data_IF_196422665137
#
_entry.id   IF_196422665137
#
_cell.length_a   1.000
_cell.length_b   1.000
_cell.length_c   1.000
_cell.angle_alpha   90.00
_cell.angle_beta   90.00
_cell.angle_gamma   90.00
#
_symmetry.space_group_name_H-M   'P 1'
#
loop_
_entity.id
_entity.type
_entity.pdbx_description
1 polymer ?
#
# COMPACT_ATOMS: atom_id res chain seq x y z
N UNK A 1 20.87 10.78 -14.82
CA UNK A 1 21.45 10.63 -14.09
C UNK A 1 21.79 9.35 -14.09
N UNK A 2 23.07 9.15 -14.05
CA UNK A 2 23.52 7.40 -14.17
C UNK A 2 24.40 7.15 -12.71
N UNK A 3 23.93 7.02 -12.07
CA UNK A 3 24.41 6.27 -10.65
C UNK A 3 24.56 5.02 -10.48
N UNK A 4 24.07 3.85 -11.72
CA UNK A 4 23.82 2.96 -11.03
C UNK A 4 25.56 2.30 -11.91
N UNK A 5 26.11 2.79 -12.42
CA UNK A 5 27.55 2.16 -13.36
C UNK A 5 28.41 2.28 -12.26
N UNK A 6 28.79 2.79 -11.65
CA UNK A 6 30.07 2.84 -10.74
C UNK A 6 29.65 2.36 -9.49
N UNK A 7 28.51 1.91 -9.26
CA UNK A 7 29.01 1.10 -7.86
C UNK A 7 29.28 -0.37 -7.83
N UNK A 8 29.97 -0.63 -7.68
CA UNK A 8 31.16 -2.18 -7.46
C UNK A 8 30.51 -2.53 -6.97
N UNK A 9 30.03 -4.28 -7.18
CA UNK A 9 29.97 -5.51 -6.67
C UNK A 9 30.60 -5.49 -4.86
N UNK A 10 29.76 -5.70 -4.03
CA UNK A 10 30.70 -6.08 -2.53
C UNK A 10 32.34 -6.09 -2.68
N UNK A 11 33.03 -5.34 -2.45
CA UNK A 11 34.46 -5.84 -2.40
C UNK A 11 35.10 -6.22 -0.96
N UNK A 12 35.05 -7.20 -0.63
CA UNK A 12 34.94 -7.95 0.70
C UNK A 12 36.65 -7.64 1.87
N UNK A 13 35.85 -6.80 2.46
CA UNK A 13 37.05 -6.02 3.13
C UNK A 13 37.27 -6.92 4.84
N UNK A 14 38.56 -7.25 4.00
CA UNK A 14 39.05 -8.30 5.29
C UNK A 14 39.78 -7.47 6.32
N UNK A 15 38.78 -7.84 7.72
CA UNK A 15 39.02 -7.13 8.83
C UNK A 15 40.12 -7.80 9.65
N UNK A 16 41.28 -7.05 9.42
CA UNK A 16 42.51 -7.05 10.80
C UNK A 16 42.29 -6.72 12.03
N UNK A 17 41.83 -8.17 12.60
CA UNK A 17 41.12 -8.58 13.76
C UNK A 17 42.64 -7.20 15.04
N UNK A 18 41.62 -6.96 15.47
CA UNK A 18 42.46 -6.59 17.53
C UNK A 18 41.12 -7.08 18.42
N UNK A 19 41.10 -8.06 19.77
CA UNK A 19 40.25 -8.45 19.68
C UNK A 19 39.25 -7.76 20.29
N UNK A 20 37.93 -8.01 19.71
CA UNK A 20 36.59 -7.64 21.07
C UNK A 20 35.99 -9.22 20.38
N UNK A 21 35.35 -9.64 21.08
CA UNK A 21 34.41 -11.30 21.48
C UNK A 21 34.00 -10.29 22.40
N UNK A 22 32.29 -10.32 21.52
CA UNK A 22 30.93 -10.73 21.88
C UNK A 22 29.80 -10.76 20.51
N UNK A 23 30.53 -11.18 19.73
CA UNK A 23 29.00 -11.42 18.52
C UNK A 23 29.09 -12.56 18.48
N UNK A 24 28.10 -13.57 18.79
CA UNK A 24 27.11 -15.00 18.44
C UNK A 24 27.61 -15.11 16.48
N UNK A 25 28.03 -15.86 16.14
CA UNK A 25 28.74 -16.39 14.79
C UNK A 25 27.15 -15.91 13.51
N UNK A 26 26.18 -15.89 14.12
CA UNK A 26 25.28 -15.38 13.14
C UNK A 26 25.15 -13.90 12.79
N UNK A 27 25.56 -13.12 14.17
CA UNK A 27 25.52 -11.63 14.20
C UNK A 27 27.11 -11.42 13.23
N UNK A 28 28.25 -12.29 13.57
CA UNK A 28 29.10 -11.92 12.64
C UNK A 28 28.98 -11.94 11.00
N UNK A 29 28.33 -13.33 10.80
CA UNK A 29 27.92 -13.04 9.26
C UNK A 29 27.10 -12.17 8.74
N UNK A 30 25.81 -11.56 9.67
CA UNK A 30 25.08 -10.48 9.13
C UNK A 30 25.98 -9.36 8.94
N UNK A 31 26.78 -9.12 9.70
CA UNK A 31 27.46 -7.74 10.00
C UNK A 31 29.14 -7.85 8.96
N UNK A 32 29.39 -8.87 8.42
CA UNK A 32 30.44 -9.42 7.12
C UNK A 32 29.27 -8.76 5.59
N UNK A 33 27.93 -9.39 5.96
CA UNK A 33 27.50 -9.45 4.51
C UNK A 33 26.57 -8.33 4.39
N UNK A 34 26.52 -7.33 5.17
CA UNK A 34 26.19 -5.99 5.56
C UNK A 34 26.96 -4.99 4.36
N UNK A 35 25.77 -4.07 3.97
CA UNK A 35 25.91 -2.91 2.91
C UNK A 35 26.82 -2.06 3.61
N UNK A 36 26.70 -1.84 5.05
CA UNK A 36 27.46 -0.65 5.78
C UNK A 36 27.85 -0.78 6.52
N UNK A 37 29.27 -0.13 6.88
CA UNK A 37 30.20 -0.38 7.70
C UNK A 37 29.97 -0.73 9.04
N UNK A 38 30.02 -1.87 10.00
CA UNK A 38 29.45 -2.46 10.99
C UNK A 38 30.38 -2.47 12.08
N UNK A 39 30.57 -1.13 12.54
CA UNK A 39 31.48 -1.31 14.31
C UNK A 39 30.89 -1.28 15.72
N UNK A 40 31.13 -2.25 16.43
CA UNK A 40 30.67 -2.64 18.07
C UNK A 40 31.32 -2.31 18.84
N UNK A 41 31.85 -1.66 19.90
CA UNK A 41 31.81 -0.72 20.82
C UNK A 41 31.38 -2.03 22.56
N UNK A 42 32.14 -2.95 22.72
CA UNK A 42 31.96 -3.07 24.10
C UNK A 42 32.22 -2.44 25.44
N UNK A 43 31.66 -2.40 26.52
CA UNK A 43 32.15 -1.97 27.34
C UNK A 43 33.74 -2.41 27.74
N UNK A 44 34.34 -1.64 28.38
CA UNK A 44 36.01 -2.57 28.98
C UNK A 44 35.48 -2.78 30.28
N UNK A 45 35.61 -3.74 30.77
CA UNK A 45 35.52 -4.30 31.97
C UNK A 45 37.08 -3.89 32.95
N UNK A 46 37.36 -2.26 32.99
CA UNK A 46 38.92 -1.90 33.98
C UNK A 46 37.94 -2.44 35.41
N UNK A 47 38.66 -3.52 35.98
CA UNK A 47 38.66 -3.56 37.38
C UNK A 47 38.94 -2.09 38.12
N UNK A 48 38.00 -1.50 38.33
CA UNK A 48 38.15 -0.11 39.32
C UNK A 48 36.96 0.17 39.95
N UNK A 49 36.59 -0.87 41.38
CA UNK A 49 35.13 -0.76 41.96
C UNK A 49 34.69 1.24 42.38
N UNK A 50 36.07 2.01 42.23
CA UNK A 50 35.63 2.97 42.63
C UNK A 50 35.55 4.56 42.28
N UNK A 51 34.75 4.57 40.56
CA UNK A 51 34.65 5.68 39.96
C UNK A 51 33.35 5.33 39.44
N UNK A 52 32.54 6.79 40.42
CA UNK A 52 31.16 6.62 40.11
C UNK A 52 30.74 7.37 39.35
N UNK A 53 30.21 6.07 38.24
CA UNK A 53 28.80 6.27 37.09
C UNK A 53 28.11 6.58 37.57
N UNK A 54 27.43 7.61 37.94
CA UNK A 54 26.00 8.22 38.25
C UNK A 54 25.12 6.97 37.61
N UNK A 55 24.82 6.38 38.20
CA UNK A 55 23.56 5.58 38.27
C UNK A 55 21.85 6.53 38.53
N UNK A 56 22.23 7.31 37.42
CA UNK A 56 21.00 7.95 37.37
C UNK A 56 19.45 7.35 37.44
N UNK A 57 19.55 6.37 38.45
CA UNK A 57 18.46 5.50 38.41
C UNK A 57 17.73 6.68 39.08
N UNK A 58 16.42 7.31 38.19
CA UNK A 58 15.35 8.58 38.70
C UNK A 58 14.36 7.40 39.35
N UNK A 59 13.69 7.09 40.75
CA UNK A 59 12.73 6.57 41.02
C UNK A 59 11.30 6.83 40.73
N UNK A 60 11.40 8.26 40.25
CA UNK A 60 10.51 8.53 39.69
C UNK A 60 9.82 7.67 37.70
N UNK A 61 11.28 7.33 37.72
CA UNK A 61 10.58 6.59 36.06
C UNK A 61 9.76 5.13 36.09
N UNK A 62 10.40 4.44 37.68
CA UNK A 62 9.30 3.57 37.79
C UNK A 62 7.82 3.68 37.85
N UNK A 63 7.97 4.58 38.63
CA UNK A 63 6.22 5.01 38.92
C UNK A 63 5.45 5.81 37.87
N UNK A 64 6.28 6.47 36.97
CA UNK A 64 5.83 6.86 36.08
C UNK A 64 5.70 6.12 34.66
N UNK A 65 6.13 4.57 34.45
CA UNK A 65 6.22 3.46 34.09
C UNK A 65 4.61 2.98 34.32
N UNK A 66 4.73 2.48 35.46
CA UNK A 66 3.43 2.15 35.86
C UNK A 66 2.03 2.62 35.82
N UNK A 67 2.48 4.26 35.68
CA UNK A 67 1.20 5.44 35.35
C UNK A 67 1.06 4.95 34.08
N UNK A 68 2.06 4.82 33.19
CA UNK A 68 2.11 5.11 31.80
C UNK A 68 1.17 4.07 31.53
N UNK A 69 1.75 2.90 31.80
CA UNK A 69 0.88 1.40 31.56
C UNK A 69 -0.38 1.07 32.58
N UNK A 70 -0.57 1.73 33.51
CA UNK A 70 -1.95 1.98 33.99
C UNK A 70 -2.82 2.19 33.06
N UNK A 71 -2.19 4.13 32.48
CA UNK A 71 -3.10 4.79 31.73
C UNK A 71 -3.73 3.94 30.12
N UNK A 72 -2.64 3.13 29.75
CA UNK A 72 -2.60 2.40 28.75
C UNK A 72 -3.57 1.01 29.38
N UNK A 73 -3.89 0.86 29.72
CA UNK A 73 -4.65 -0.41 30.34
C UNK A 73 -6.51 0.36 30.64
N UNK A 74 -6.61 1.52 31.35
CA UNK A 74 -7.25 2.40 31.17
C UNK A 74 -8.35 2.86 29.82
N UNK A 75 -7.07 3.51 28.83
CA UNK A 75 -7.60 3.58 27.35
C UNK A 75 -8.15 2.16 26.82
N UNK A 76 -7.04 1.09 27.28
CA UNK A 76 -7.42 -0.33 26.07
C UNK A 76 -8.89 -0.48 26.46
N UNK A 77 -9.52 -0.53 28.06
CA UNK A 77 -10.59 -0.42 28.50
C UNK A 77 -11.37 0.23 28.18
N UNK A 78 -11.42 1.80 28.02
CA UNK A 78 -12.74 2.38 27.48
C UNK A 78 -12.75 2.29 26.15
N UNK A 79 -11.41 2.17 25.25
CA UNK A 79 -11.74 2.17 23.64
C UNK A 79 -12.62 0.51 24.05
N UNK A 80 -11.89 -0.50 24.61
CA UNK A 80 -13.07 -1.75 24.65
C UNK A 80 -14.54 -1.24 25.01
N UNK A 81 -14.89 -0.50 25.91
CA UNK A 81 -16.20 -0.17 26.29
C UNK A 81 -17.07 0.71 25.23
N UNK A 82 -16.17 1.45 24.54
CA UNK A 82 -16.69 2.31 23.54
C UNK A 82 -17.01 1.84 22.02
N UNK A 83 -16.35 0.24 21.68
CA UNK A 83 -16.82 -0.30 20.65
C UNK A 83 -18.05 -1.51 20.96
N UNK A 84 -18.76 -1.06 21.91
CA UNK A 84 -20.23 -1.61 21.55
C UNK A 84 -20.74 -0.57 20.92
N UNK A 85 -21.17 -0.53 19.74
CA UNK A 85 -22.39 0.01 18.81
C UNK A 85 -23.06 -1.46 18.37
N UNK A 86 -24.57 -1.20 19.29
CA UNK A 86 -25.19 -1.80 18.88
C UNK A 86 -25.66 -2.73 17.66
N UNK A 87 -24.97 -4.00 17.68
CA UNK A 87 -25.30 -4.70 16.31
C UNK A 87 -26.82 -4.29 15.60
N UNK A 88 -27.04 -3.27 14.66
CA UNK A 88 -28.11 -3.19 13.77
C UNK A 88 -28.08 -4.13 12.41
N UNK A 89 -27.99 -5.31 12.50
CA UNK A 89 -28.47 -6.28 11.72
C UNK A 89 -28.88 -5.37 10.16
N UNK A 90 -28.14 -5.45 9.26
CA UNK A 90 -28.33 -5.37 7.88
C UNK A 90 -28.77 -6.52 7.59
N UNK A 91 -29.92 -6.58 6.73
CA UNK A 91 -31.37 -7.59 6.08
C UNK A 91 -30.04 -8.12 4.90
N UNK A 92 -29.24 -8.95 5.24
CA UNK A 92 -28.85 -9.96 4.55
C UNK A 92 -30.36 -10.72 3.71
N UNK A 93 -30.61 -10.52 2.63
CA UNK A 93 -31.23 -11.46 1.44
C UNK A 93 -30.96 -12.69 1.68
N UNK A 94 -32.16 -13.56 2.05
CA UNK A 94 -32.08 -15.13 2.10
C UNK A 94 -31.65 -15.55 0.90
N UNK A 95 -30.59 -16.16 1.25
CA UNK A 95 -30.17 -17.17 0.03
C UNK A 95 -30.56 -17.96 -0.32
N UNK A 96 -30.82 -18.54 -1.70
CA UNK A 96 -31.81 -19.27 -2.39
C UNK A 96 -30.73 -20.75 -2.09
N UNK A 97 -31.53 -21.56 -1.97
CA UNK A 97 -30.86 -22.95 -1.74
C UNK A 97 -29.94 -23.32 -2.74
N UNK A 98 -28.82 -23.94 -2.65
CA UNK A 98 -28.06 -24.27 -3.74
C UNK A 98 -26.35 -23.71 -3.91
N UNK A 99 -25.92 -22.35 -3.35
CA UNK A 99 -24.69 -22.11 -3.79
C UNK A 99 -23.80 -22.56 -2.34
N UNK A 100 -22.44 -23.08 -3.18
CA UNK A 100 -21.65 -23.43 -1.57
C UNK A 100 -21.58 -22.36 -0.60
N UNK A 101 -21.43 -22.46 0.46
CA UNK A 101 -20.45 -21.21 1.53
C UNK A 101 -19.74 -20.36 0.87
N UNK A 102 -20.01 -18.80 0.73
CA UNK A 102 -19.32 -18.03 0.00
C UNK A 102 -18.19 -18.05 1.61
N UNK A 103 -16.99 -18.23 0.73
CA UNK A 103 -15.62 -18.36 1.87
C UNK A 103 -16.02 -16.60 2.23
N UNK A 104 -15.50 -16.03 3.23
CA UNK A 104 -15.88 -14.74 3.75
C UNK A 104 -14.19 -14.83 3.72
N UNK A 105 -13.68 -13.50 2.21
CA UNK A 105 -12.45 -12.92 2.09
C UNK A 105 -11.60 -12.23 3.20
N UNK A 106 -10.60 -13.04 3.40
CA UNK A 106 -10.15 -11.69 4.62
C UNK A 106 -10.50 -10.12 4.58
N UNK A 107 -9.93 -9.32 4.96
CA UNK A 107 -10.31 -7.99 4.91
C UNK A 107 -8.67 -7.25 3.68
N UNK A 108 -8.30 -6.85 2.98
CA UNK A 108 -7.25 -6.39 2.40
C UNK A 108 -6.94 -5.18 3.30
N UNK A 109 -6.08 -5.42 3.55
CA UNK A 109 -4.98 -4.48 4.54
C UNK A 109 -3.34 -4.10 4.33
N UNK A 110 -2.91 -4.36 2.97
CA UNK A 110 -1.97 -4.37 2.94
C UNK A 110 -2.14 -4.02 1.23
N UNK A 111 -1.41 -3.26 0.48
CA UNK A 111 -1.05 -2.88 -1.20
C UNK A 111 0.23 -2.58 -1.34
N UNK A 112 0.78 -4.02 -2.64
CA UNK A 112 1.61 -4.02 -3.25
C UNK A 112 1.81 -3.03 -4.81
N UNK A 113 2.63 -2.35 -5.33
CA UNK A 113 2.37 -1.25 -6.67
C UNK A 113 3.44 -2.18 -7.68
N UNK A 114 3.32 -3.15 -8.31
CA UNK A 114 3.79 -3.28 -9.32
C UNK A 114 4.07 -2.55 -10.32
N UNK A 115 5.59 -2.12 -11.18
CA UNK A 115 5.09 -1.80 -12.63
C UNK A 115 4.84 -2.35 -13.79
N UNK A 116 4.65 -1.65 -14.22
CA UNK A 116 4.25 -2.21 -15.52
C UNK A 116 4.27 -1.29 -16.58
N UNK A 117 4.60 -2.29 -17.90
CA UNK A 117 4.95 -1.25 -19.37
C UNK A 117 4.04 -1.74 -20.27
N UNK A 118 2.95 -0.50 -20.78
CA UNK A 118 2.36 -0.81 -22.09
C UNK A 118 2.89 -0.56 -23.54
N UNK A 119 2.64 -1.32 -24.40
CA UNK A 119 3.15 -0.51 -25.38
C UNK A 119 2.72 0.59 -25.80
N UNK A 120 2.84 1.29 -27.51
CA UNK A 120 2.06 2.47 -27.50
C UNK A 120 0.80 2.48 -27.87
N UNK A 121 0.21 1.77 -28.41
CA UNK A 121 -1.00 1.07 -28.97
C UNK A 121 -1.51 0.98 -27.73
N UNK A 122 -1.57 0.45 -26.67
CA UNK A 122 -2.06 -0.11 -25.21
C UNK A 122 -1.94 1.09 -24.47
N UNK A 123 -1.06 1.93 -24.55
CA UNK A 123 -1.25 3.23 -23.86
C UNK A 123 -2.33 4.09 -24.02
N UNK A 124 -2.32 4.42 -25.29
CA UNK A 124 -3.37 5.04 -26.33
C UNK A 124 -4.85 4.25 -25.58
N UNK A 125 -4.66 2.85 -25.81
CA UNK A 125 -6.30 2.43 -25.34
C UNK A 125 -6.68 3.08 -24.18
N UNK A 126 -5.21 2.80 -23.06
CA UNK A 126 -5.72 3.10 -21.84
C UNK A 126 -5.61 4.69 -21.51
N UNK A 127 -5.18 5.53 -22.00
CA UNK A 127 -5.44 6.47 -21.84
C UNK A 127 -7.60 6.89 -22.89
N UNK A 128 -7.80 6.50 -23.71
CA UNK A 128 -8.91 6.21 -24.24
C UNK A 128 -10.05 5.77 -23.13
N UNK A 129 -9.64 4.39 -22.46
CA UNK A 129 -10.35 4.05 -21.68
C UNK A 129 -10.55 4.99 -20.10
N UNK A 130 -9.51 5.76 -19.54
CA UNK A 130 -9.44 6.82 -18.72
C UNK A 130 -10.65 7.98 -19.03
N UNK A 131 -9.96 8.25 -20.08
CA UNK A 131 -11.13 9.52 -20.67
C UNK A 131 -12.41 9.28 -20.52
N UNK A 132 -12.67 8.01 -20.98
CA UNK A 132 -14.08 7.75 -21.01
C UNK A 132 -14.80 7.58 -19.62
N UNK A 133 -13.86 6.70 -18.84
CA UNK A 133 -14.34 6.49 -17.78
C UNK A 133 -14.70 7.83 -16.55
N UNK A 134 -13.55 8.49 -16.96
CA UNK A 134 -13.72 10.03 -16.68
C UNK A 134 -15.13 10.87 -16.50
N UNK A 135 -15.22 10.88 -17.96
CA UNK A 135 -16.44 11.44 -18.93
C UNK A 135 -17.96 11.10 -18.37
N UNK A 136 -17.70 9.62 -18.37
CA UNK A 136 -18.80 8.57 -17.42
C UNK A 136 -18.73 9.62 -16.13
N UNK A 137 -18.16 9.22 -15.39
CA UNK A 137 -18.24 9.35 -13.89
C UNK A 137 -18.73 11.21 -13.95
N UNK A 138 -18.10 11.80 -14.44
CA UNK A 138 -18.76 13.51 -14.91
C UNK A 138 -20.10 13.27 -14.95
N UNK A 139 -20.60 13.16 -16.39
CA UNK A 139 -21.99 12.87 -16.17
C UNK A 139 -22.75 12.31 -15.17
N UNK A 140 -22.30 11.01 -14.70
CA UNK A 140 -22.92 10.48 -13.22
C UNK A 140 -23.61 11.81 -12.36
N UNK A 141 -22.22 12.43 -11.94
CA UNK A 141 -22.54 13.44 -10.94
C UNK A 141 -23.39 14.75 -11.71
N UNK A 142 -23.46 14.65 -12.36
CA UNK A 142 -24.63 15.99 -12.91
C UNK A 142 -25.79 15.39 -13.01
N UNK A 143 -25.86 14.29 -13.74
CA UNK A 143 -27.57 13.86 -12.93
C UNK A 143 -27.84 13.23 -11.33
N UNK A 144 -26.86 13.13 -10.72
CA UNK A 144 -26.87 13.02 -9.72
C UNK A 144 -27.14 14.30 -8.90
N UNK A 145 -26.58 15.26 -9.33
CA UNK A 145 -27.17 16.30 -8.59
C UNK A 145 -28.74 16.74 -9.10
N UNK A 146 -29.39 16.46 -10.07
CA UNK A 146 -30.70 16.50 -10.54
C UNK A 146 -31.42 15.55 -10.08
N UNK A 147 -30.96 14.25 -9.83
CA UNK A 147 -31.50 13.69 -8.69
C UNK A 147 -31.77 13.70 -7.80
N UNK A 148 -31.07 14.64 -6.82
CA UNK A 148 -31.17 14.94 -5.50
C UNK A 148 -31.99 16.07 -5.35
N UNK A 149 -31.88 17.00 -6.45
CA UNK A 149 -32.60 18.57 -6.33
C UNK A 149 -34.33 18.04 -6.42
N UNK A 150 -34.49 17.03 -7.38
CA UNK A 150 -36.19 16.51 -7.65
C UNK A 150 -36.01 14.94 -6.55
N UNK A 151 -35.53 14.90 -5.66
CA UNK A 151 -35.10 14.16 -4.16
C UNK A 151 -35.79 13.09 -4.26
N UNK A 152 -35.11 12.73 -5.66
CA UNK A 152 -35.30 10.62 -6.38
C UNK A 152 -34.15 10.11 -5.67
N UNK A 153 -34.29 8.99 -5.53
CA UNK A 153 -33.25 7.69 -5.42
C UNK A 153 -32.15 7.45 -6.24
N UNK A 154 -30.96 7.94 -5.76
CA UNK A 154 -30.02 7.14 -6.63
C UNK A 154 -29.57 5.78 -6.76
N UNK A 155 -29.61 5.40 -7.89
CA UNK A 155 -29.12 3.78 -7.70
C UNK A 155 -28.37 3.11 -8.54
N UNK A 156 -28.08 2.68 -8.91
CA UNK A 156 -26.64 2.30 -9.89
C UNK A 156 -26.92 2.09 -11.49
N UNK A 157 -28.70 1.57 -11.35
CA UNK A 157 -29.84 0.60 -12.56
C UNK A 157 -29.82 2.04 -13.04
N UNK A 158 -30.20 3.42 -12.33
CA UNK A 158 -30.43 4.44 -12.86
C UNK A 158 -29.33 5.39 -13.49
N UNK A 159 -28.08 5.29 -12.88
CA UNK A 159 -27.20 5.86 -13.76
C UNK A 159 -26.56 5.36 -15.08
N UNK A 160 -26.73 4.20 -14.63
CA UNK A 160 -26.13 3.22 -16.00
C UNK A 160 -27.25 3.26 -17.14
N UNK A 161 -28.30 3.39 -16.97
CA UNK A 161 -29.57 3.90 -17.64
C UNK A 161 -29.39 4.86 -18.41
N UNK A 162 -28.76 5.87 -17.84
CA UNK A 162 -28.78 7.30 -18.14
C UNK A 162 -27.43 7.75 -18.53
N UNK A 163 -26.60 6.92 -18.09
CA UNK A 163 -25.04 7.82 -18.60
C UNK A 163 -23.93 6.56 -19.46
N UNK A 164 -24.71 5.27 -19.35
CA UNK A 164 -23.47 4.44 -19.63
C UNK A 164 -24.54 3.26 -20.84
N UNK A 165 -25.08 3.31 -20.82
CA UNK A 165 -26.13 2.21 -21.98
C UNK A 165 -26.13 3.21 -23.56
N UNK A 166 -25.92 2.10 -24.50
CA UNK A 166 -25.99 2.42 -25.91
C UNK A 166 -26.81 4.21 -25.83
N UNK A 167 -27.89 3.37 -25.90
CA UNK A 167 -29.14 4.71 -26.54
C UNK A 167 -28.67 5.60 -25.50
N UNK A 168 -28.06 5.83 -24.09
CA UNK A 168 -28.09 7.32 -23.28
C UNK A 168 -26.44 7.65 -23.96
N UNK A 169 -25.66 7.22 -24.78
CA UNK A 169 -24.84 7.39 -25.44
C UNK A 169 -24.89 8.41 -26.22
N UNK A 170 -25.82 7.12 -26.94
CA UNK A 170 -26.37 8.41 -28.60
C UNK A 170 -27.09 9.62 -28.21
N UNK A 171 -27.91 9.38 -27.77
CA UNK A 171 -28.72 10.63 -26.78
C UNK A 171 -27.62 12.12 -26.57
N UNK A 172 -26.58 11.37 -26.12
CA UNK A 172 -25.41 12.48 -25.59
C UNK A 172 -24.05 12.76 -26.55
N UNK A 173 -24.78 12.40 -28.00
CA UNK A 173 -23.57 12.22 -28.78
C UNK A 173 -22.24 11.73 -28.59
N UNK A 174 -21.88 10.47 -28.16
CA UNK A 174 -21.05 10.28 -27.20
C UNK A 174 -20.69 8.91 -27.83
N UNK A 175 -20.93 8.43 -29.35
CA UNK A 175 -20.75 7.23 -29.59
C UNK A 175 -19.38 6.48 -29.40
N UNK A 176 -18.52 7.34 -29.51
CA UNK A 176 -16.95 7.56 -29.21
C UNK A 176 -16.90 6.28 -27.98
N UNK A 177 -17.71 6.31 -27.13
CA UNK A 177 -17.83 5.68 -26.05
C UNK A 177 -18.05 4.06 -26.10
N UNK A 178 -18.57 4.04 -27.20
CA UNK A 178 -18.88 2.23 -27.66
C UNK A 178 -17.94 1.24 -27.86
N UNK A 179 -16.90 2.25 -28.14
CA UNK A 179 -15.32 1.59 -28.17
C UNK A 179 -15.09 1.18 -26.73
N UNK A 180 -15.07 1.72 -26.07
CA UNK A 180 -14.34 1.47 -24.54
C UNK A 180 -15.85 0.21 -23.88
N UNK A 181 -14.89 -1.08 -23.52
CA UNK A 181 -15.73 -1.94 -22.83
C UNK A 181 -17.12 -1.62 -21.74
N UNK A 182 -18.01 -2.49 -21.67
CA UNK A 182 -19.07 -1.80 -20.46
C UNK A 182 -18.84 -1.73 -19.38
N UNK A 183 -17.70 -2.48 -18.79
CA UNK A 183 -16.92 -2.70 -17.51
C UNK A 183 -16.47 -1.43 -17.09
N UNK A 184 -16.08 -1.34 -17.93
CA UNK A 184 -14.92 0.20 -18.09
C UNK A 184 -16.15 1.73 -17.67
N UNK A 185 -16.77 1.54 -18.47
CA UNK A 185 -17.86 2.63 -18.36
C UNK A 185 -18.57 2.53 -17.28
N UNK A 186 -19.32 1.43 -17.03
CA UNK A 186 -19.59 1.07 -15.82
C UNK A 186 -19.25 1.26 -14.16
N UNK A 187 -17.90 1.07 -14.14
CA UNK A 187 -17.13 1.58 -13.32
C UNK A 187 -17.11 2.69 -13.02
N UNK A 188 -17.30 4.02 -14.04
CA UNK A 188 -17.26 5.38 -14.15
C UNK A 188 -18.69 5.51 -13.42
N UNK A 189 -19.57 5.27 -13.74
CA UNK A 189 -20.84 5.04 -12.46
C UNK A 189 -20.50 4.62 -11.31
N UNK A 190 -20.39 3.60 -11.18
CA UNK A 190 -19.87 2.97 -9.83
C UNK A 190 -19.12 3.97 -8.81
N UNK A 191 -18.32 4.21 -9.28
CA UNK A 191 -17.00 5.74 -8.60
C UNK A 191 -18.31 6.50 -8.13
N UNK A 192 -18.71 7.16 -9.15
CA UNK A 192 -19.96 8.33 -8.54
C UNK A 192 -20.64 7.89 -7.97
N UNK A 193 -21.64 6.84 -7.74
CA UNK A 193 -22.40 6.45 -6.82
C UNK A 193 -21.42 5.96 -5.32
N UNK A 194 -20.23 5.70 -5.67
CA UNK A 194 -19.84 5.36 -4.32
C UNK A 194 -19.31 6.86 -3.35
N UNK A 195 -19.00 7.75 -4.84
CA UNK A 195 -18.24 9.15 -3.89
C UNK A 195 -19.50 9.92 -3.00
N UNK A 196 -20.92 10.02 -4.04
CA UNK A 196 -22.32 9.91 -3.27
C UNK A 196 -22.43 9.50 -1.96
N UNK A 197 -22.85 8.14 -2.17
CA UNK A 197 -22.88 7.50 -0.62
C UNK A 197 -21.82 7.61 0.21
N UNK A 198 -20.59 7.45 0.33
CA UNK A 198 -19.82 7.82 1.10
C UNK A 198 -20.03 9.19 1.80
N UNK A 199 -20.47 10.24 0.98
CA UNK A 199 -20.82 11.68 1.26
C UNK A 199 -21.90 11.43 2.38
N UNK A 200 -23.23 11.19 1.65
CA UNK A 200 -24.41 10.95 2.57
C UNK A 200 -24.20 9.64 4.00
N UNK A 201 -22.97 8.79 3.72
CA UNK A 201 -22.78 8.15 5.41
C UNK A 201 -21.62 8.98 6.30
N UNK A 202 -21.30 9.67 5.57
CA UNK A 202 -20.44 10.93 6.34
C UNK A 202 -21.74 12.06 7.06
N UNK A 203 -22.61 12.51 6.11
CA UNK A 203 -24.15 13.57 6.79
C UNK A 203 -24.80 12.48 7.71
N UNK A 204 -24.92 11.23 7.61
CA UNK A 204 -25.57 10.62 8.67
C UNK A 204 -24.67 10.44 9.63
N UNK A 205 -23.60 10.80 10.17
CA UNK A 205 -23.11 10.08 11.40
C UNK A 205 -22.67 11.72 11.91
N UNK A 206 -22.85 13.09 10.66
CA UNK A 206 -22.38 14.42 11.09
C UNK A 206 -23.52 15.14 10.76
N UNK A 207 -24.53 15.31 11.14
CA UNK A 207 -25.29 16.15 9.99
C UNK A 207 -24.97 17.66 9.81
N UNK A 208 -23.95 18.68 10.64
CA UNK A 208 -23.30 19.58 9.89
C UNK A 208 -22.65 19.01 8.72
N UNK A 209 -22.00 18.32 8.04
CA UNK A 209 -21.20 17.63 6.88
C UNK A 209 -22.22 18.87 5.89
N UNK A 210 -21.34 19.47 4.81
CA UNK A 210 -22.18 19.68 3.94
C UNK A 210 -21.42 19.05 2.61
N UNK A 211 -21.43 18.81 1.42
CA UNK A 211 -20.99 18.17 0.87
C UNK A 211 -21.15 18.80 -0.68
N UNK A 212 -20.46 18.95 -1.90
CA UNK A 212 -20.90 19.14 -2.72
C UNK A 212 -19.78 17.78 -3.99
N UNK A 213 -20.52 17.21 -4.93
CA UNK A 213 -19.66 16.56 -5.68
C UNK A 213 -18.75 17.66 -6.35
N UNK A 214 -17.74 17.43 -6.85
CA UNK A 214 -16.40 17.91 -7.95
C UNK A 214 -16.58 16.72 -9.14
N UNK A 215 -16.62 17.43 -10.24
CA UNK A 215 -16.31 16.61 -11.26
C UNK A 215 -14.73 16.68 -11.65
N UNK A 216 -14.04 15.40 -11.80
CA UNK A 216 -13.32 14.77 -12.36
C UNK A 216 -12.46 15.57 -13.42
N UNK A 217 -11.40 15.86 -13.43
CA UNK A 217 -10.35 16.61 -14.18
C UNK A 217 -9.35 15.89 -15.65
N UNK A 218 -8.75 16.41 -16.45
CA UNK A 218 -7.92 15.54 -17.09
C UNK A 218 -6.55 15.97 -16.36
N UNK A 219 -6.35 17.03 -15.70
CA UNK A 219 -5.08 17.52 -15.45
C UNK A 219 -4.56 17.13 -13.97
N UNK A 220 -5.42 16.29 -13.28
CA UNK A 220 -5.31 15.15 -12.42
C UNK A 220 -4.04 14.85 -12.45
N UNK A 221 -2.75 14.87 -11.39
CA UNK A 221 -1.69 14.05 -11.89
C UNK A 221 -1.86 12.52 -11.48
N UNK A 222 -2.82 12.11 -11.13
CA UNK A 222 -2.60 10.27 -11.05
C UNK A 222 -4.48 10.02 -11.84
N UNK A 223 -4.45 9.28 -12.64
CA UNK A 223 -5.82 8.45 -13.37
C UNK A 223 -6.06 7.15 -13.18
N UNK A 224 -6.97 6.66 -12.78
CA UNK A 224 -7.18 5.31 -11.71
C UNK A 224 -8.28 4.64 -12.68
N UNK A 225 -7.99 3.42 -13.44
CA UNK A 225 -8.69 2.38 -13.78
C UNK A 225 -9.16 1.24 -12.92
N UNK A 226 -10.24 1.17 -12.43
CA UNK A 226 -10.41 0.02 -11.47
C UNK A 226 -10.34 -1.19 -12.47
N UNK A 227 -10.09 -2.77 -12.06
CA UNK A 227 -9.54 -3.12 -12.57
C UNK A 227 -10.25 -4.76 -12.32
N UNK A 228 -11.16 -5.45 -12.05
CA UNK A 228 -11.84 -6.67 -11.91
C UNK A 228 -10.96 -7.73 -11.44
N UNK A 229 -10.51 -8.62 -10.55
CA UNK A 229 -9.79 -9.63 -10.77
C UNK A 229 -9.99 -10.61 -11.55
N UNK A 230 -11.50 -10.49 -12.72
CA UNK A 230 -12.02 -11.39 -13.72
C UNK A 230 -11.05 -11.18 -14.96
N UNK A 231 -10.12 -9.99 -15.04
CA UNK A 231 -9.76 -9.21 -16.30
C UNK A 231 -7.97 -9.69 -16.06
N UNK A 232 -7.57 -9.96 -14.96
CA UNK A 232 -6.35 -10.12 -14.62
C UNK A 232 -5.52 -11.73 -14.90
N UNK A 233 -6.37 -12.62 -14.39
CA UNK A 233 -6.31 -13.72 -14.91
C UNK A 233 -6.77 -13.96 -16.30
N UNK A 234 -5.63 -13.82 -17.50
CA UNK A 234 -5.98 -14.49 -18.56
C UNK A 234 -6.81 -15.72 -18.36
N UNK A 235 -7.85 -16.10 -18.36
CA UNK A 235 -8.16 -17.15 -17.80
C UNK A 235 -7.73 -18.31 -18.34
N UNK A 236 -7.46 -19.29 -17.58
CA UNK A 236 -6.97 -20.73 -18.21
C UNK A 236 -7.75 -21.07 -19.28
N UNK A 237 -7.36 -21.15 -20.26
CA UNK A 237 -8.72 -22.11 -20.90
C UNK A 237 -8.26 -22.94 -20.61
N UNK A 238 -9.44 -23.67 -20.83
CA UNK A 238 -9.62 -25.49 -20.62
C UNK A 238 -8.55 -26.37 -21.44
N UNK A 239 -7.56 -25.41 -21.89
CA UNK A 239 -6.44 -26.24 -22.61
C UNK A 239 -4.98 -26.02 -21.72
N UNK A 240 -4.82 -25.18 -20.70
CA UNK A 240 -3.79 -25.41 -19.55
C UNK A 240 -2.80 -24.07 -20.48
N UNK A 241 -3.05 -23.44 -21.72
CA UNK A 241 -2.03 -22.46 -21.91
C UNK A 241 -2.27 -20.96 -21.40
N UNK A 242 -1.15 -20.65 -20.60
CA UNK A 242 -1.12 -18.83 -19.76
C UNK A 242 -0.87 -17.78 -21.04
N UNK A 243 -2.20 -17.33 -20.99
CA UNK A 243 -2.16 -15.96 -22.18
C UNK A 243 -1.92 -15.22 -21.28
N UNK A 244 -0.47 -14.59 -21.04
CA UNK A 244 0.23 -13.39 -20.43
C UNK A 244 -0.39 -11.61 -21.00
N UNK A 245 -2.22 -11.68 -20.58
CA UNK A 245 -3.01 -10.46 -20.92
C UNK A 245 -3.57 -10.27 -19.64
N UNK A 246 -2.97 -8.89 -19.10
CA UNK A 246 -3.64 -8.09 -17.82
C UNK A 246 -4.43 -7.25 -18.63
N UNK A 247 -5.64 -7.83 -18.34
CA UNK A 247 -7.09 -7.09 -19.05
C UNK A 247 -7.40 -7.11 -20.37
N UNK A 248 -8.11 -8.78 -20.20
CA UNK A 248 -8.88 -8.88 -21.33
C UNK A 248 -10.28 -8.02 -21.35
N UNK A 249 -9.92 -7.00 -22.23
CA UNK A 249 -11.37 -6.31 -22.38
C UNK A 249 -11.83 -6.76 -23.94
N UNK A 250 -11.93 -7.87 -24.51
CA UNK A 250 -12.37 -8.15 -26.00
C UNK A 250 -11.29 -9.27 -26.44
N UNK A 251 -11.55 -9.36 -27.77
CA UNK A 251 -10.60 -10.65 -28.43
C UNK A 251 -9.12 -10.02 -28.53
N UNK A 252 -8.98 -8.81 -28.16
CA UNK A 252 -7.36 -8.51 -28.34
C UNK A 252 -7.21 -7.70 -26.98
N UNK A 253 -6.73 -8.48 -25.95
CA UNK A 253 -6.59 -7.79 -24.76
C UNK A 253 -5.24 -7.00 -24.83
N UNK A 254 -4.82 -6.44 -23.68
CA UNK A 254 -3.87 -5.20 -23.71
C UNK A 254 -2.90 -5.98 -23.01
N UNK A 255 -1.81 -5.69 -23.80
CA UNK A 255 -0.50 -6.35 -23.46
C UNK A 255 0.49 -5.84 -22.18
N UNK A 256 0.39 -5.84 -21.22
CA UNK A 256 0.86 -5.32 -19.54
C UNK A 256 2.62 -5.83 -19.90
N UNK A 257 3.89 -5.20 -20.20
CA UNK A 257 4.74 -6.53 -19.82
C UNK A 257 5.11 -5.68 -18.13
N UNK A 258 5.57 -6.88 -17.46
CA UNK A 258 6.48 -6.21 -16.41
C UNK A 258 7.92 -5.77 -16.29
N UNK A 259 8.30 -5.07 -15.52
CA UNK A 259 9.47 -4.78 -15.38
C UNK A 259 10.38 -6.34 -15.04
N UNK A 260 11.33 -6.20 -16.00
CA UNK A 260 11.90 -7.39 -16.67
C UNK A 260 12.77 -8.14 -15.51
N UNK A 261 12.67 -7.36 -14.33
CA UNK A 261 13.45 -7.76 -12.61
C UNK A 261 13.60 -7.82 -11.35
N UNK A 262 12.18 -7.34 -11.12
CA UNK A 262 11.92 -7.52 -9.40
C UNK A 262 10.63 -7.68 -8.98
N UNK A 263 9.44 -7.45 -9.60
CA UNK A 263 8.17 -7.91 -8.77
C UNK A 263 7.26 -8.90 -9.72
N UNK A 264 7.21 -10.10 -9.70
CA UNK A 264 6.22 -10.71 -10.30
C UNK A 264 4.82 -10.28 -10.16
N UNK A 265 3.87 -10.15 -11.24
CA UNK A 265 2.25 -10.56 -10.73
C UNK A 265 2.55 -11.66 -10.47
N UNK A 266 1.49 -11.57 -8.81
CA UNK A 266 1.22 -12.73 -8.33
C UNK A 266 0.53 -14.01 -9.29
N UNK A 267 0.26 -15.20 -9.03
CA UNK A 267 -0.41 -15.65 -9.89
C UNK A 267 -1.81 -16.14 -9.69
N UNK A 268 -1.78 -15.94 -8.22
CA UNK A 268 -3.26 -16.17 -7.14
C UNK A 268 -3.57 -14.06 -6.81
N UNK A 269 -4.50 -13.63 -7.47
CA UNK A 269 -4.68 -12.19 -7.19
C UNK A 269 -6.40 -12.73 -6.86
N UNK A 270 -6.71 -12.47 -5.19
CA UNK A 270 -8.04 -12.75 -4.41
C UNK A 270 -8.72 -11.49 -4.63
N UNK A 271 -8.47 -10.21 -5.17
CA UNK A 271 -9.28 -8.98 -5.09
C UNK A 271 -8.96 -7.91 -6.31
N UNK A 272 -10.09 -7.34 -6.55
CA UNK A 272 -9.81 -6.29 -7.79
C UNK A 272 -8.88 -5.87 -7.06
N UNK A 273 -8.37 -4.86 -8.51
CA UNK A 273 -7.24 -3.63 -8.35
C UNK A 273 -6.98 -2.89 -9.20
N UNK A 274 -6.34 -1.81 -8.96
CA UNK A 274 -6.46 -0.99 -9.66
C UNK A 274 -4.96 -0.62 -10.72
N UNK A 275 -5.32 -0.08 -11.88
CA UNK A 275 -4.32 0.26 -12.81
C UNK A 275 -4.27 2.01 -12.35
N UNK A 276 -3.13 2.17 -12.33
CA UNK A 276 -3.06 4.14 -11.85
C UNK A 276 -1.73 4.37 -12.64
N UNK A 277 -2.01 5.57 -13.37
CA UNK A 277 -0.83 5.95 -14.47
C UNK A 277 -0.79 7.27 -13.57
N UNK A 278 0.69 7.74 -13.36
CA UNK A 278 0.84 8.90 -12.26
C UNK A 278 1.45 10.06 -13.38
N UNK A 279 1.78 11.24 -12.88
CA UNK A 279 2.00 12.04 -13.98
C UNK A 279 3.10 12.53 -14.69
N UNK A 280 3.84 10.99 -14.12
CA UNK A 280 5.25 10.59 -15.62
C UNK A 280 4.59 9.61 -16.15
N UNK A 281 3.67 9.83 -16.79
CA UNK A 281 3.18 8.72 -17.83
C UNK A 281 3.33 7.52 -17.28
N UNK A 282 3.36 7.10 -16.04
CA UNK A 282 4.22 5.68 -15.53
C UNK A 282 2.98 5.08 -14.60
N UNK A 283 2.83 3.54 -15.28
CA UNK A 283 1.77 2.79 -15.25
C UNK A 283 2.48 1.80 -13.70
N UNK A 284 1.43 1.55 -13.42
CA UNK A 284 1.50 0.65 -11.52
C UNK A 284 -0.47 -0.01 -11.89
N UNK A 285 0.05 -1.26 -11.13
CA UNK A 285 -1.17 -2.08 -10.72
C UNK A 285 -1.23 -2.16 -9.45
N UNK A 286 -1.96 -2.05 -8.99
CA UNK A 286 -2.18 -1.81 -7.17
C UNK A 286 -2.74 -3.41 -7.23
N UNK A 287 -1.97 -3.83 -6.55
CA UNK A 287 -2.26 -5.01 -5.70
C UNK A 287 -2.48 -5.31 -4.22
N UNK A 288 -3.78 -5.50 -4.25
CA UNK A 288 -4.64 -5.64 -2.74
C UNK A 288 -4.19 -7.34 -2.29
N UNK A 289 -3.15 -7.45 -0.91
CA UNK A 289 -3.43 -8.42 -0.47
C UNK A 289 -4.13 -8.10 1.28
N UNK A 290 -3.81 -9.44 1.83
CA UNK A 290 -4.58 -9.85 3.20
C UNK A 290 -3.05 -9.33 3.83
N UNK A 291 -3.15 -8.31 5.30
CA UNK A 291 -2.28 -8.29 6.16
C UNK A 291 -2.27 -9.77 6.96
N UNK A 292 -1.41 -10.22 6.96
CA UNK A 292 -0.72 -11.54 7.96
C UNK A 292 -0.53 -10.49 9.42
N UNK A 293 -0.81 -10.18 10.62
CA UNK A 293 -1.30 -9.38 11.69
C UNK A 293 0.05 -10.54 12.04
N UNK A 294 1.32 -10.24 12.33
CA UNK A 294 2.12 -10.75 13.33
C UNK A 294 1.97 -10.58 14.54
N UNK A 295 1.24 -11.02 15.72
CA UNK A 295 1.30 -10.81 16.53
C UNK A 295 2.60 -11.33 17.76
N UNK A 296 3.08 -10.31 17.43
CA UNK A 296 4.86 -10.76 17.91
C UNK A 296 4.62 -10.59 20.03
N UNK A 297 4.36 -12.07 20.11
CA UNK A 297 4.39 -11.94 21.44
C UNK A 297 5.97 -11.64 21.79
N UNK A 298 5.82 -10.41 22.39
CA UNK A 298 6.69 -9.87 22.86
C UNK A 298 8.10 -10.87 23.94
N UNK A 299 8.34 -11.74 24.02
CA UNK A 299 9.21 -12.68 25.11
C UNK A 299 10.13 -11.86 25.39
N UNK A 300 9.61 -11.43 26.92
CA UNK A 300 11.10 -10.71 28.14
C UNK A 300 12.52 -11.35 27.72
N UNK A 301 12.16 -12.66 27.98
CA UNK A 301 13.75 -13.30 27.44
C UNK A 301 14.52 -13.02 26.35
N UNK A 302 14.13 -12.13 24.99
CA UNK A 302 14.39 -12.30 23.86
C UNK A 302 15.97 -11.17 23.82
N UNK A 303 17.17 -11.32 23.52
CA UNK A 303 17.80 -9.80 23.09
C UNK A 303 17.27 -8.90 22.66
N UNK A 304 17.23 -7.90 23.05
CA UNK A 304 16.22 -6.23 22.59
C UNK A 304 17.47 -5.18 22.49
N UNK A 305 17.17 -4.78 21.32
CA UNK A 305 17.95 -3.73 20.86
C UNK A 305 17.14 -2.07 20.55
N UNK A 306 17.33 -1.41 20.99
CA UNK A 306 17.49 -0.05 20.99
C UNK A 306 17.96 0.54 19.58
N UNK A 307 16.83 1.46 19.09
CA UNK A 307 17.70 1.97 17.29
C UNK A 307 17.21 3.51 18.04
N UNK A 308 18.47 3.81 17.37
CA UNK A 308 18.65 5.30 17.06
C UNK A 308 19.12 6.01 15.86
N UNK A 309 18.31 6.53 15.35
CA UNK A 309 18.96 7.12 13.52
C UNK A 309 19.45 8.14 13.80
N UNK A 310 21.22 8.50 13.78
CA UNK A 310 21.68 9.90 13.57
C UNK A 310 21.69 10.04 12.77
N UNK A 311 22.34 11.59 12.34
CA UNK A 311 22.53 12.13 11.82
C UNK A 311 23.87 12.04 11.06
N UNK A 312 25.18 11.52 11.83
CA UNK A 312 26.14 11.00 10.91
C UNK A 312 26.59 9.38 10.90
N UNK A 313 25.55 9.05 11.69
CA UNK A 313 25.55 6.99 11.97
C UNK A 313 24.62 6.72 11.40
N UNK A 314 23.90 6.08 9.99
CA UNK A 314 22.82 5.37 9.57
C UNK A 314 22.29 4.95 10.68
N UNK A 315 22.44 4.02 11.51
CA UNK A 315 21.77 3.70 12.74
C UNK A 315 22.87 3.37 13.84
N UNK A 316 22.64 3.86 15.11
CA UNK A 316 23.41 3.29 16.47
C UNK A 316 22.35 2.23 16.63
N UNK A 317 23.03 0.65 17.71
CA UNK A 317 22.10 0.07 18.11
C UNK A 317 22.50 0.12 19.60
N UNK A 318 21.53 0.27 20.68
CA UNK A 318 21.90 -0.84 22.24
C UNK A 318 21.39 -1.60 22.94
N UNK A 319 22.13 -2.66 23.10
CA UNK A 319 21.60 -3.67 23.20
C UNK A 319 21.19 -3.55 24.95
N UNK A 320 20.66 -4.78 25.64
CA UNK A 320 20.37 -4.64 26.98
C UNK A 320 21.97 -5.36 27.76
N UNK A 321 23.15 -5.34 27.37
CA UNK A 321 24.20 -5.68 27.93
C UNK A 321 25.01 -4.71 27.63
N UNK A 322 24.79 -3.21 27.20
CA UNK A 322 24.83 -2.14 27.05
C UNK A 322 26.53 -2.64 25.75
N UNK A 323 26.36 -3.03 24.81
CA UNK A 323 27.15 -3.02 24.01
C UNK A 323 26.38 -1.66 22.86
N UNK A 324 27.24 -1.38 22.21
CA UNK A 324 27.04 0.02 20.69
C UNK A 324 27.00 -0.55 20.06
N UNK A 325 26.31 -0.70 18.49
CA UNK A 325 27.11 -1.21 17.42
C UNK A 325 26.25 0.09 16.44
N UNK A 326 27.81 0.66 15.89
CA UNK A 326 27.21 1.77 14.94
C UNK A 326 27.04 1.31 13.67
N UNK A 327 26.16 1.44 12.80
CA UNK A 327 26.20 0.95 11.09
C UNK A 327 25.77 2.08 10.70
N UNK A 328 27.05 1.79 9.55
CA UNK A 328 26.97 2.97 8.58
C UNK A 328 28.30 4.38 8.75
N UNK A 329 28.43 3.96 10.33
CA UNK A 329 29.11 4.79 10.54
C UNK A 329 30.42 5.96 9.44
N UNK A 330 30.21 6.97 9.00
CA UNK A 330 31.05 7.16 7.72
C UNK A 330 30.63 7.00 6.52
N UNK A 331 29.95 5.86 6.41
CA UNK A 331 29.79 5.67 5.37
C UNK A 331 29.07 6.66 3.78
N UNK A 332 28.45 7.27 4.64
CA UNK A 332 28.38 8.61 3.72
C UNK A 332 29.38 9.34 2.93
N UNK A 333 30.23 9.72 3.90
CA UNK A 333 31.46 10.74 3.21
C UNK A 333 32.11 9.47 2.47
N UNK A 334 31.92 8.22 2.54
CA UNK A 334 32.89 7.18 1.37
C UNK A 334 31.85 7.71 -0.25
N UNK A 335 30.47 7.49 0.26
CA UNK A 335 29.27 7.61 -0.74
C UNK A 335 29.74 9.23 -1.10
N UNK A 336 29.98 10.20 -0.68
CA UNK A 336 30.30 11.35 -1.57
C UNK A 336 31.28 11.13 -2.04
N UNK A 337 32.55 10.86 -1.57
CA UNK A 337 33.94 10.68 -2.51
C UNK A 337 33.70 10.12 -3.21
N UNK A 338 33.08 8.98 -3.71
CA UNK A 338 32.78 8.28 -5.11
C UNK A 338 31.99 8.91 -6.05
N UNK A 339 30.97 9.48 -5.74
CA UNK A 339 29.68 10.82 -6.40
C UNK A 339 30.89 11.85 -7.47
N UNK A 340 32.04 12.13 -6.39
CA UNK A 340 33.03 13.42 -6.87
C UNK A 340 34.48 12.69 -7.61
N UNK A 341 34.49 11.73 -7.44
CA UNK A 341 35.72 10.70 -8.65
C UNK A 341 34.81 10.72 -10.03
N UNK A 342 35.15 12.10 -10.98
CA UNK A 342 34.39 11.74 -11.71
C UNK A 342 36.03 10.95 -12.74
#
# INVERSE_FOLDING_TARGET
MVLSKNLSSATKTDCVDLGTTSWNTSAKRLAQNSWYSVRMQVPSNTRNPNKNSQKTSLPWLTSLLQRIMGCAQHKREEIANERRPKKKRCFSKKPKEGQPPNEEKPPAHKAMKVRVYPTKEDDDILKQWMGTLRWVYNQCIAKINEMRDNKEKVTIQTLRKHCVEKRALEEKNAHWALSVPYDIRGEGALLALTAYKSNIAKWKLNPSHRFQLSFKTKKDPQQIIPVHRKHLLGGLTKTGKQKKNILTGGKDGIHLREAHHRELIPQDIGYDTQLVRNRLGHYHLVLLKPMEMRVEIQDPQKPTVTLDPGVRTFQTTFDTEGHVTHWGASDIQRVFRLCYIV
#
